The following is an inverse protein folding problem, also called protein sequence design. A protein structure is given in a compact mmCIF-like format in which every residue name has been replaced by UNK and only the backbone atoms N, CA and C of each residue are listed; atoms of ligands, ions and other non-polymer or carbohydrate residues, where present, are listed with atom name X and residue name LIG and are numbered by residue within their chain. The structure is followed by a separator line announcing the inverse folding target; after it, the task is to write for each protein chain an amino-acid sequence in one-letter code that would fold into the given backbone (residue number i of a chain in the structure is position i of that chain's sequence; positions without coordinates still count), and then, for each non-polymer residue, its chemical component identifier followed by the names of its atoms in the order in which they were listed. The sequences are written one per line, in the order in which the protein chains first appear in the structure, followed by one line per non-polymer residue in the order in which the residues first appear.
data_IF_447591787605
#
_entry.id   IF_447591787605
#
_cell.length_a   1.000
_cell.length_b   1.000
_cell.length_c   1.000
_cell.angle_alpha   90.00
_cell.angle_beta   90.00
_cell.angle_gamma   90.00
#
_symmetry.space_group_name_H-M   'P 1'
#
loop_
_entity.id
_entity.type
_entity.pdbx_description
1 polymer ?
#
# COMPACT_ATOMS: atom_id res chain seq x y z
N UNK A 1 9.88 11.36 -4.01
CA UNK A 1 10.87 10.71 -2.60
C UNK A 1 11.39 12.08 -1.98
N UNK A 2 11.42 13.12 -2.53
CA UNK A 2 12.36 13.88 -1.68
C UNK A 2 11.37 14.95 -0.69
N UNK A 3 11.62 15.66 0.63
CA UNK A 3 11.15 16.55 1.08
C UNK A 3 11.85 18.15 1.20
N UNK A 4 11.45 19.21 0.67
CA UNK A 4 11.81 19.86 0.99
C UNK A 4 12.12 20.66 2.14
N UNK A 5 12.74 20.83 3.03
CA UNK A 5 12.82 21.79 3.95
C UNK A 5 12.09 23.38 4.27
N UNK A 6 11.32 23.39 5.40
CA UNK A 6 10.49 24.55 5.33
C UNK A 6 10.92 25.69 5.68
N UNK A 7 12.77 26.23 5.50
CA UNK A 7 13.60 26.38 5.86
C UNK A 7 14.75 26.53 4.73
N UNK A 8 15.03 27.13 3.87
CA UNK A 8 16.32 26.73 2.97
C UNK A 8 15.95 26.16 1.62
N UNK A 9 16.87 25.84 0.91
CA UNK A 9 16.53 25.40 -0.47
C UNK A 9 16.87 23.79 -0.74
N UNK A 10 17.49 23.50 0.45
CA UNK A 10 18.01 21.97 0.98
C UNK A 10 16.56 20.95 0.92
N UNK A 11 17.33 19.59 0.06
CA UNK A 11 15.69 18.28 -0.28
C UNK A 11 16.57 17.52 0.48
N UNK A 12 15.60 16.57 1.01
CA UNK A 12 16.36 15.00 1.95
C UNK A 12 15.45 14.14 1.25
N UNK A 13 15.70 13.24 1.36
CA UNK A 13 15.26 11.39 1.14
C UNK A 13 14.30 11.48 2.04
N UNK A 14 13.34 11.40 1.73
CA UNK A 14 12.06 11.11 2.77
C UNK A 14 11.91 9.60 3.62
N UNK A 15 12.89 8.55 2.17
CA UNK A 15 12.65 6.75 3.25
C UNK A 15 13.69 6.78 3.49
N UNK A 16 14.77 7.36 3.69
CA UNK A 16 16.23 6.95 4.17
C UNK A 16 16.49 5.73 5.21
N UNK A 17 16.93 4.67 5.34
CA UNK A 17 17.18 4.06 6.04
C UNK A 17 15.93 2.79 6.29
N UNK A 18 14.88 3.27 5.14
CA UNK A 18 13.82 2.08 5.28
C UNK A 18 13.46 0.92 4.21
N UNK A 19 13.03 -0.15 4.40
CA UNK A 19 12.53 -1.43 4.01
C UNK A 19 11.26 -0.54 2.96
N UNK A 20 11.56 -0.90 1.60
CA UNK A 20 10.62 -0.34 0.80
C UNK A 20 9.62 -1.25 0.27
N UNK A 21 8.15 -0.73 0.03
CA UNK A 21 7.10 -1.37 -0.19
C UNK A 21 6.81 -0.84 -1.12
N UNK A 22 6.88 -1.45 -2.95
CA UNK A 22 6.42 0.08 -3.79
C UNK A 22 4.74 -0.27 -3.78
N UNK A 23 4.14 1.08 -3.70
CA UNK A 23 2.58 1.11 -3.85
C UNK A 23 2.14 0.93 -5.19
N UNK A 24 1.79 0.14 -5.60
CA UNK A 24 0.86 -0.45 -7.09
C UNK A 24 -0.53 -0.39 -7.08
N UNK A 25 -0.82 0.69 -8.17
CA UNK A 25 -2.69 0.51 -8.78
C UNK A 25 -3.00 -0.88 -8.95
N UNK A 26 -4.30 -1.00 -9.23
CA UNK A 26 -4.81 -2.26 -9.32
C UNK A 26 -4.31 -2.52 -11.16
N UNK A 27 -3.89 -1.60 -12.16
CA UNK A 27 -3.29 -1.93 -13.04
C UNK A 27 -1.58 -2.75 -13.03
N UNK A 28 -0.79 -2.25 -11.76
CA UNK A 28 0.14 -2.88 -12.00
C UNK A 28 1.25 -1.45 -11.98
N UNK A 29 1.14 -0.03 -11.89
CA UNK A 29 1.55 0.83 -11.82
C UNK A 29 1.99 1.64 -10.63
N UNK A 30 3.41 1.74 -10.68
CA UNK A 30 3.71 2.27 -9.71
C UNK A 30 3.60 3.47 -8.72
N UNK A 31 2.52 4.07 -7.73
CA UNK A 31 2.00 5.28 -7.95
C UNK A 31 2.84 5.95 -6.51
N UNK A 32 3.58 5.36 -5.73
CA UNK A 32 3.93 5.79 -4.23
C UNK A 32 5.09 4.95 -3.66
N UNK A 33 5.54 5.05 -2.38
CA UNK A 33 5.75 3.82 -1.52
C UNK A 33 5.64 3.90 -0.47
N UNK A 34 5.87 3.14 0.46
CA UNK A 34 5.78 2.41 1.46
C UNK A 34 7.03 2.32 2.30
N UNK A 35 7.74 3.18 3.06
CA UNK A 35 8.80 2.77 3.99
C UNK A 35 8.64 2.09 5.70
N UNK A 36 9.20 1.18 5.62
CA UNK A 36 8.96 0.67 7.61
C UNK A 36 10.63 0.26 8.01
N UNK A 37 10.96 1.09 9.13
CA UNK A 37 11.99 1.27 9.44
C UNK A 37 12.50 -0.63 10.10
N UNK A 38 13.68 -0.78 10.14
CA UNK A 38 14.23 -1.92 10.68
C UNK A 38 14.71 -1.72 11.90
N UNK A 39 15.23 -0.78 12.40
CA UNK A 39 15.99 -0.51 13.68
C UNK A 39 16.21 1.01 13.89
N UNK A 40 15.74 1.37 14.71
CA UNK A 40 15.88 2.67 15.75
C UNK A 40 14.60 2.60 16.44
N UNK A 41 15.12 3.75 17.64
CA UNK A 41 14.36 4.24 18.22
C UNK A 41 13.62 5.67 18.24
N UNK A 42 12.59 5.78 18.32
CA UNK A 42 12.27 7.25 18.15
C UNK A 42 11.91 7.95 16.86
N UNK A 43 11.76 6.90 15.97
CA UNK A 43 11.07 7.25 14.56
C UNK A 43 10.17 6.45 14.33
N UNK A 44 8.95 7.12 13.22
CA UNK A 44 7.82 6.49 12.88
C UNK A 44 7.65 4.75 12.29
N UNK A 45 7.12 4.39 12.70
CA UNK A 45 7.36 2.86 12.57
C UNK A 45 7.08 2.14 10.85
N UNK A 46 6.55 3.40 10.26
CA UNK A 46 6.21 3.10 9.07
C UNK A 46 5.89 4.82 8.64
N UNK A 47 6.26 4.98 7.11
CA UNK A 47 6.35 6.18 6.94
C UNK A 47 6.00 6.10 4.96
N UNK A 48 4.72 6.59 4.47
CA UNK A 48 3.88 6.26 2.99
C UNK A 48 4.60 7.67 2.27
N UNK A 49 4.35 7.48 1.18
CA UNK A 49 3.84 8.69 -0.07
C UNK A 49 2.76 9.12 0.90
N UNK A 50 2.77 10.95 0.75
CA UNK A 50 1.19 11.74 0.88
C UNK A 50 0.63 11.43 -0.39
N UNK A 51 -0.57 11.72 0.25
CA UNK A 51 -1.66 12.16 -1.41
C UNK A 51 -0.80 13.15 -2.50
N UNK A 52 -0.61 12.30 -3.51
CA UNK A 52 -0.61 13.00 -5.13
C UNK A 52 -1.45 12.97 -5.94
N UNK A 53 -1.42 13.16 -6.77
CA UNK A 53 -1.61 13.33 -8.51
C UNK A 53 -1.96 11.88 -8.73
N UNK A 54 -1.14 10.89 -8.30
CA UNK A 54 -1.17 9.67 -8.68
C UNK A 54 -1.65 8.40 -7.62
N UNK A 55 -1.15 8.72 -6.33
CA UNK A 55 -1.84 8.12 -5.39
C UNK A 55 -2.67 8.87 -4.47
N UNK A 56 -4.12 8.11 -4.24
CA UNK A 56 -4.89 8.28 -3.53
C UNK A 56 -4.81 6.71 -2.45
N UNK A 57 -4.71 7.09 -1.11
CA UNK A 57 -4.87 6.28 -0.37
C UNK A 57 -6.35 5.32 -0.16
N UNK A 58 -7.13 6.28 -0.14
CA UNK A 58 -8.80 6.09 -0.08
C UNK A 58 -9.33 5.16 -1.41
N UNK A 59 -8.22 4.97 -2.53
CA UNK A 59 -8.81 4.33 -3.82
C UNK A 59 -7.86 3.36 -3.49
N UNK A 60 -7.18 2.94 -3.39
CA UNK A 60 -5.76 1.47 -3.25
C UNK A 60 -5.96 0.65 -2.37
N UNK A 61 -5.82 -0.22 -2.78
CA UNK A 61 -5.27 -1.61 -1.98
C UNK A 61 -4.40 -2.12 -2.49
N UNK A 62 -3.50 -2.45 -0.97
CA UNK A 62 -1.94 -3.10 -1.62
C UNK A 62 -2.52 -4.57 -1.91
N UNK A 63 -1.52 -4.79 -2.71
CA UNK A 63 -1.49 -6.03 -3.28
C UNK A 63 -2.69 -6.73 -4.46
N UNK A 64 -3.44 -6.22 -4.36
CA UNK A 64 -4.85 -5.91 -5.22
C UNK A 64 -4.02 -6.64 -6.76
N UNK A 65 -3.17 -5.83 -7.39
CA UNK A 65 -2.67 -5.78 -8.90
C UNK A 65 -2.10 -7.20 -8.99
N UNK A 66 -1.85 -8.10 -7.83
CA UNK A 66 -1.21 -9.21 -8.37
C UNK A 66 -2.22 -10.10 -7.84
N UNK A 67 -3.15 -9.91 -7.01
CA UNK A 67 -4.68 -10.95 -6.26
C UNK A 67 -5.72 -10.94 -6.74
N UNK A 68 -6.24 -9.55 -7.82
CA UNK A 68 -7.59 -9.61 -9.03
C UNK A 68 -8.03 -10.56 -9.18
N UNK A 69 -6.85 -11.81 -9.86
CA UNK A 69 -7.10 -12.60 -10.58
C UNK A 69 -8.14 -13.69 -9.96
N UNK A 70 -7.10 -13.88 -8.62
CA UNK A 70 -7.65 -14.98 -7.28
C UNK A 70 -9.03 -14.72 -6.97
N UNK A 71 -9.12 -13.15 -6.53
CA UNK A 71 -10.21 -12.88 -6.25
C UNK A 71 -11.55 -12.92 -6.99
N UNK A 72 -10.76 -12.99 -8.01
CA UNK A 72 -12.67 -12.78 -9.00
C UNK A 72 -12.80 -14.61 -9.42
N UNK A 73 -11.75 -15.46 -9.22
CA UNK A 73 -11.74 -16.95 -9.50
C UNK A 73 -12.45 -17.31 -8.11
N UNK A 74 -12.11 -16.69 -7.19
CA UNK A 74 -12.59 -17.15 -5.89
C UNK A 74 -13.83 -16.54 -5.41
N UNK A 75 -14.69 -15.47 -5.77
CA UNK A 75 -15.75 -14.39 -5.72
C UNK A 75 -15.51 -14.11 -4.38
N UNK A 76 -14.06 -13.82 -3.53
CA UNK A 76 -14.10 -13.04 -2.65
C UNK A 76 -12.70 -12.73 -2.49
N UNK A 77 -12.92 -12.11 -1.17
CA UNK A 77 -11.83 -11.49 -0.78
C UNK A 77 -11.08 -11.12 0.52
N UNK A 78 -10.02 -11.43 1.09
CA UNK A 78 -9.40 -11.26 2.63
C UNK A 78 -9.11 -9.93 2.57
N UNK A 79 -9.46 -8.93 3.88
CA UNK A 79 -8.50 -7.62 3.62
C UNK A 79 -8.25 -7.78 5.00
N UNK A 80 -6.87 -7.17 5.21
CA UNK A 80 -5.66 -6.75 5.98
C UNK A 80 -5.64 -5.32 6.15
N UNK A 81 -4.77 -5.21 7.65
CA UNK A 81 -4.49 -4.14 7.47
C UNK A 81 -3.23 -3.19 7.13
N UNK A 82 -2.18 -4.25 7.03
CA UNK A 82 -0.74 -3.73 6.42
C UNK A 82 -0.05 -4.98 5.24
N UNK A 83 0.84 -4.09 5.10
CA UNK A 83 1.93 -5.15 3.37
C UNK A 83 2.20 -6.11 4.47
N UNK A 84 2.67 -6.24 5.79
CA UNK A 84 3.10 -7.56 6.26
C UNK A 84 1.96 -8.38 6.50
N UNK A 85 0.77 -8.40 6.72
CA UNK A 85 -0.15 -9.21 6.75
C UNK A 85 -1.10 -9.34 6.03
N UNK A 86 -0.69 -9.17 4.69
CA UNK A 86 -0.98 -9.44 3.51
C UNK A 86 -0.22 -10.15 2.60
N UNK A 87 1.34 -9.92 2.41
CA UNK A 87 2.63 -10.61 2.32
C UNK A 87 2.75 -11.97 2.91
N UNK A 88 3.01 -12.21 3.86
CA UNK A 88 2.82 -13.17 4.67
C UNK A 88 2.15 -14.33 4.51
N UNK A 89 0.85 -14.18 3.98
CA UNK A 89 -0.18 -14.90 4.10
C UNK A 89 -0.17 -15.08 3.04
N UNK A 90 -0.06 -14.88 1.91
CA UNK A 90 0.20 -14.68 0.62
C UNK A 90 1.48 -15.21 0.39
N UNK A 91 2.42 -15.13 0.67
CA UNK A 91 3.84 -16.50 0.28
C UNK A 91 3.33 -17.93 0.72
N UNK A 92 2.11 -17.69 1.89
CA UNK A 92 2.09 -18.90 2.08
C UNK A 92 0.29 -19.86 1.20
N UNK A 93 0.23 -19.35 0.13
CA UNK A 93 -0.50 -19.68 -0.72
C UNK A 93 -2.27 -19.24 -0.62
N UNK A 94 -2.10 -18.09 0.25
CA UNK A 94 -3.23 -17.41 0.35
C UNK A 94 -3.46 -16.20 -0.69
N UNK A 95 -4.43 -16.42 -1.85
CA UNK A 95 -4.55 -15.64 -3.43
C UNK A 95 -4.76 -14.93 -3.28
N UNK A 96 -6.26 -14.63 -2.82
CA UNK A 96 -7.13 -13.73 -2.55
C UNK A 96 -7.28 -12.94 -1.81
N UNK A 97 -6.59 -11.55 -1.01
CA UNK A 97 -5.90 -11.01 -0.63
C UNK A 97 -5.67 -9.57 -0.55
N UNK A 98 -6.01 -8.91 0.31
CA UNK A 98 -5.29 -7.40 0.23
C UNK A 98 -5.11 -6.53 1.23
N UNK A 99 -4.18 -5.08 1.17
CA UNK A 99 -4.12 -4.63 2.50
C UNK A 99 -4.92 -2.92 2.37
N UNK A 100 -5.55 -2.77 3.33
CA UNK A 100 -6.01 -1.32 3.82
C UNK A 100 -5.01 -0.50 4.43
N UNK A 101 -4.13 0.00 3.93
CA UNK A 101 -3.17 1.15 4.40
C UNK A 101 -3.33 1.83 5.38
N UNK A 102 -3.70 1.42 6.44
CA UNK A 102 -3.59 2.44 7.82
C UNK A 102 -4.89 3.63 7.57
N UNK A 103 -5.76 2.98 7.01
CA UNK A 103 -7.17 3.63 6.83
C UNK A 103 -8.13 2.73 7.39
N UNK A 104 -9.73 3.39 7.52
CA UNK A 104 -10.55 2.63 7.56
C UNK A 104 -10.98 2.00 5.97
N UNK A 105 -11.47 0.93 5.75
CA UNK A 105 -12.06 0.34 4.66
C UNK A 105 -12.66 1.54 3.89
N UNK A 106 -12.74 1.87 2.97
CA UNK A 106 -13.17 3.10 2.19
C UNK A 106 -14.35 2.65 1.22
N UNK A 107 -15.33 2.82 1.16
CA UNK A 107 -16.50 3.15 -0.38
C UNK A 107 -15.88 2.75 -1.50
N UNK A 108 -14.82 3.41 -1.49
CA UNK A 108 -14.02 3.89 -3.13
C UNK A 108 -13.02 1.99 -3.15
N UNK A 109 -12.46 1.80 -2.30
CA UNK A 109 -12.04 0.73 -1.87
C UNK A 109 -13.21 -0.80 -2.31
N UNK A 110 -14.31 -0.36 -1.71
CA UNK A 110 -15.23 -1.47 -2.03
C UNK A 110 -15.77 -1.65 -3.48
N UNK A 111 -15.79 -0.52 -4.05
CA UNK A 111 -16.55 0.06 -5.05
C UNK A 111 -15.36 -0.94 -6.11
N UNK A 112 -14.09 -0.86 -5.92
CA UNK A 112 -13.05 -1.24 -6.87
C UNK A 112 -13.35 -3.16 -6.82
N UNK A 113 -13.06 -3.18 -5.57
CA UNK A 113 -13.29 -5.00 -5.15
C UNK A 113 -14.46 -5.74 -5.54
N UNK A 114 -15.58 -4.81 -5.91
CA UNK A 114 -16.71 -5.20 -6.60
C UNK A 114 -16.28 -5.58 -7.98
N UNK A 115 -15.57 -4.79 -9.01
CA UNK A 115 -15.52 -4.99 -10.07
C UNK A 115 -14.67 -6.68 -10.51
N UNK A 116 -14.10 -6.61 -9.35
CA UNK A 116 -13.73 -8.50 -8.82
C UNK A 116 -14.19 -9.46 -8.64
N UNK A 117 -15.10 -9.14 -7.34
CA UNK A 117 -16.01 -9.98 -6.39
C UNK A 117 -17.28 -9.21 -6.27
N UNK A 118 -18.52 -10.50 -6.66
CA UNK A 118 -19.95 -10.16 -6.18
C UNK A 118 -20.12 -9.91 -4.94
#
# INVERSE_FOLDING_TARGET
LCIQKQQGSSVYDRFRGRLMFPLKDHRGNAVGFSGRILSGENEAKYVNTPETMLYHKRTMLFGLNITKESVKKENSIIIVEGEFDMITPFQHGISAIAAVKGSALTVEQLQLIKRYAN
#
